data_IF_218694861575
#
_entry.id   IF_218694861575
#
_cell.length_a   1.000
_cell.length_b   1.000
_cell.length_c   1.000
_cell.angle_alpha   90.00
_cell.angle_beta   90.00
_cell.angle_gamma   90.00
#
_symmetry.space_group_name_H-M   'P 1'
#
loop_
_entity.id
_entity.type
_entity.pdbx_description
1 polymer ?
#
# COMPACT_ATOMS: atom_id res chain seq x y z
N UNK A 1 -10.43 -15.24 -4.75
CA UNK A 1 -9.56 -14.61 -5.73
C UNK A 1 -8.54 -14.83 -4.68
N UNK A 2 -8.00 -13.91 -4.25
CA UNK A 2 -6.24 -13.80 -3.50
C UNK A 2 -5.83 -15.07 -3.01
N UNK A 3 -6.42 -16.40 -2.23
CA UNK A 3 -6.19 -17.69 -2.31
C UNK A 3 -5.88 -18.26 -3.71
N UNK A 4 -6.64 -18.35 -4.47
CA UNK A 4 -6.71 -18.95 -6.02
C UNK A 4 -5.67 -17.82 -7.04
N UNK A 5 -5.33 -16.79 -6.23
CA UNK A 5 -3.77 -16.23 -7.37
C UNK A 5 -2.53 -16.99 -7.14
N UNK A 6 -2.15 -17.88 -5.66
CA UNK A 6 -0.92 -18.26 -4.81
C UNK A 6 -0.28 -16.96 -4.79
N UNK A 7 0.43 -16.96 -5.44
CA UNK A 7 1.28 -15.74 -4.98
C UNK A 7 0.73 -14.17 -6.13
N UNK A 8 1.73 -12.88 -5.51
CA UNK A 8 1.98 -11.78 -6.31
C UNK A 8 3.78 -11.09 -6.34
N UNK A 9 3.76 -10.01 -6.83
CA UNK A 9 4.79 -9.14 -6.74
C UNK A 9 4.36 -7.92 -6.00
N UNK A 10 5.57 -7.57 -4.84
CA UNK A 10 5.08 -5.94 -3.96
C UNK A 10 6.24 -5.02 -4.91
N UNK A 11 5.87 -3.92 -5.19
CA UNK A 11 7.02 -2.92 -5.41
C UNK A 11 6.71 -1.43 -4.70
N UNK A 12 7.60 -1.09 -4.02
CA UNK A 12 7.91 0.12 -3.01
C UNK A 12 8.55 0.48 -4.01
N UNK A 13 7.66 1.72 -5.03
CA UNK A 13 8.23 2.28 -6.05
C UNK A 13 7.25 3.47 -6.12
N UNK A 14 7.96 4.86 -5.99
CA UNK A 14 6.82 5.43 -6.35
C UNK A 14 7.46 7.35 -6.18
N UNK A 15 7.40 8.57 -5.86
CA UNK A 15 7.92 9.25 -5.78
C UNK A 15 9.50 10.00 -5.04
N UNK A 16 9.62 8.65 -4.23
CA UNK A 16 10.42 8.82 -3.54
C UNK A 16 11.72 7.28 -4.19
N UNK A 17 11.36 7.38 -5.48
CA UNK A 17 12.29 5.83 -5.63
C UNK A 17 13.31 6.69 -6.94
N UNK A 18 14.63 6.36 -6.18
CA UNK A 18 15.84 6.31 -7.02
C UNK A 18 15.90 5.40 -8.86
N UNK A 19 16.24 5.97 -9.68
CA UNK A 19 17.14 5.50 -10.53
C UNK A 19 18.32 4.78 -10.30
N UNK A 20 18.80 3.45 -11.21
CA UNK A 20 19.89 2.58 -10.84
C UNK A 20 20.94 3.83 -10.78
N UNK A 21 21.07 4.62 -11.76
CA UNK A 21 22.28 5.97 -11.64
C UNK A 21 21.78 7.26 -11.60
N UNK A 22 22.43 8.13 -11.07
CA UNK A 22 21.96 9.09 -11.22
C UNK A 22 20.94 9.86 -10.27
N UNK A 23 19.98 11.32 -10.16
CA UNK A 23 19.44 11.66 -9.92
C UNK A 23 18.08 11.44 -9.69
N UNK A 24 16.77 11.17 -8.57
CA UNK A 24 15.62 10.91 -8.97
C UNK A 24 14.98 12.36 -9.88
N UNK A 25 13.77 12.07 -10.25
CA UNK A 25 13.30 13.05 -11.37
C UNK A 25 12.31 13.97 -10.18
N UNK A 26 12.50 15.19 -10.39
CA UNK A 26 11.30 16.12 -9.42
C UNK A 26 9.91 15.61 -9.50
N UNK A 27 9.18 15.46 -8.68
CA UNK A 27 7.67 15.70 -9.02
C UNK A 27 6.85 16.14 -10.00
N UNK A 28 6.46 15.81 -10.93
CA UNK A 28 6.12 14.06 -10.79
C UNK A 28 6.36 13.35 -11.57
N UNK A 29 7.80 13.83 -12.54
CA UNK A 29 8.46 12.84 -13.29
C UNK A 29 8.45 11.53 -13.26
N UNK A 30 8.28 11.17 -11.40
CA UNK A 30 8.34 9.47 -11.80
C UNK A 30 6.71 9.01 -12.59
N UNK A 31 5.20 9.92 -12.15
CA UNK A 31 4.74 8.98 -12.81
C UNK A 31 4.28 9.51 -13.83
N UNK A 32 4.94 10.98 -14.62
CA UNK A 32 4.75 11.75 -15.99
C UNK A 32 5.71 10.50 -17.30
N UNK A 33 6.77 9.83 -16.27
CA UNK A 33 7.80 9.24 -17.12
C UNK A 33 7.47 7.29 -17.04
N UNK A 34 6.49 7.25 -16.51
CA UNK A 34 6.73 5.48 -15.53
C UNK A 34 5.87 4.77 -17.05
N UNK A 35 6.91 4.01 -17.44
CA UNK A 35 5.96 2.53 -18.52
C UNK A 35 5.07 1.79 -18.09
N UNK A 36 3.85 1.87 -17.90
CA UNK A 36 2.62 0.50 -17.74
C UNK A 36 2.95 -0.28 -18.29
N UNK A 37 3.04 -0.19 -19.77
CA UNK A 37 2.91 -1.54 -20.49
C UNK A 37 4.26 -2.79 -20.11
N UNK A 38 5.15 -1.95 -20.09
CA UNK A 38 6.63 -3.24 -19.44
C UNK A 38 6.88 -3.20 -18.52
N UNK A 39 5.83 -2.32 -17.57
CA UNK A 39 6.00 -3.49 -16.07
C UNK A 39 4.93 -3.90 -16.09
N UNK A 40 3.63 -4.11 -16.77
CA UNK A 40 2.59 -5.56 -16.98
C UNK A 40 2.90 -6.56 -17.73
N UNK A 41 3.56 -6.17 -18.68
CA UNK A 41 4.36 -7.11 -19.40
C UNK A 41 5.57 -8.43 -18.25
N UNK A 42 6.25 -7.39 -17.66
CA UNK A 42 7.49 -8.29 -17.22
C UNK A 42 6.49 -8.64 -15.80
N UNK A 43 5.45 -8.37 -14.94
CA UNK A 43 4.59 -8.94 -14.29
C UNK A 43 4.01 -10.24 -14.40
N UNK A 44 3.07 -9.90 -15.95
CA UNK A 44 2.75 -11.07 -16.81
C UNK A 44 3.53 -12.24 -16.80
N UNK A 45 5.18 -12.03 -17.61
CA UNK A 45 6.13 -12.95 -17.73
C UNK A 45 6.45 -14.11 -16.16
N UNK A 46 6.01 -12.97 -14.76
CA UNK A 46 6.34 -13.66 -13.74
C UNK A 46 5.71 -14.66 -13.46
N UNK A 47 4.28 -14.62 -14.05
CA UNK A 47 2.96 -15.50 -13.67
C UNK A 47 2.25 -15.21 -12.68
N UNK A 48 2.42 -14.12 -11.92
CA UNK A 48 1.96 -13.06 -10.72
C UNK A 48 0.88 -13.21 -11.01
N UNK A 49 -0.23 -13.52 -9.82
CA UNK A 49 -1.87 -13.44 -10.12
C UNK A 49 -2.15 -11.96 -9.55
N UNK A 50 -1.10 -11.15 -8.73
CA UNK A 50 -1.74 -9.96 -8.43
C UNK A 50 -0.18 -8.69 -8.22
N UNK A 51 -0.67 -7.44 -8.04
CA UNK A 51 0.50 -6.47 -8.18
C UNK A 51 0.11 -5.89 -6.38
N UNK A 52 1.32 -5.78 -5.92
CA UNK A 52 1.40 -4.87 -4.34
C UNK A 52 1.59 -3.60 -4.84
N UNK A 53 1.26 -2.19 -4.87
CA UNK A 53 1.94 -0.67 -5.31
C UNK A 53 1.81 -0.03 -4.67
N UNK A 54 2.73 0.39 -3.92
CA UNK A 54 3.06 1.80 -3.34
C UNK A 54 1.97 3.30 -3.85
N UNK A 55 1.05 3.25 -3.44
CA UNK A 55 0.73 4.31 -3.86
C UNK A 55 0.97 6.30 -2.98
N UNK A 56 1.43 5.85 -1.68
CA UNK A 56 1.74 6.71 -1.09
C UNK A 56 3.23 6.24 0.07
N UNK A 57 4.06 7.10 0.63
CA UNK A 57 4.91 7.10 1.14
C UNK A 57 5.24 8.04 2.36
N UNK A 58 6.29 8.34 2.90
CA UNK A 58 6.36 9.20 4.01
C UNK A 58 6.02 10.65 3.51
N UNK A 59 6.77 10.75 2.57
CA UNK A 59 6.52 12.36 1.91
C UNK A 59 4.75 12.67 1.11
N UNK A 60 4.02 11.29 1.23
CA UNK A 60 2.40 11.61 0.77
C UNK A 60 1.99 12.04 -0.47
N UNK A 61 3.12 11.55 -1.48
CA UNK A 61 2.95 11.97 -3.10
C UNK A 61 2.04 10.82 -3.60
N UNK A 62 0.75 11.06 -4.14
CA UNK A 62 -0.17 10.15 -4.96
C UNK A 62 0.06 10.42 -6.57
N UNK A 63 0.41 9.03 -7.87
CA UNK A 63 0.53 9.27 -8.83
C UNK A 63 -0.87 9.27 -9.59
N UNK A 64 -1.92 10.05 -9.19
CA UNK A 64 -3.10 9.85 -9.62
C UNK A 64 -3.91 11.71 -9.08
N UNK A 65 -4.90 12.22 -10.18
CA UNK A 65 -5.39 12.79 -9.77
C UNK A 65 -6.63 12.88 -8.71
N UNK A 66 -6.42 12.82 -6.89
CA UNK A 66 -7.35 12.86 -5.74
C UNK A 66 -7.48 14.00 -5.50
N UNK A 67 -8.94 15.13 -5.41
CA UNK A 67 -9.62 15.50 -5.41
C UNK A 67 -9.25 16.28 -3.73
N UNK A 68 -9.62 14.87 -2.79
CA UNK A 68 -8.81 14.88 -1.52
C UNK A 68 -8.04 15.37 -0.89
N UNK A 69 -7.21 14.89 -1.68
CA UNK A 69 -5.33 14.80 -1.80
C UNK A 69 -5.38 16.94 -1.85
N UNK A 70 -5.67 16.83 -2.83
CA UNK A 70 -5.44 18.34 -3.25
C UNK A 70 -6.32 19.10 -2.21
N UNK A 71 -7.29 18.96 -1.76
CA UNK A 71 -7.83 20.00 -0.98
C UNK A 71 -7.04 20.26 0.55
N UNK A 72 -5.97 19.42 0.97
CA UNK A 72 -5.57 19.19 1.90
C UNK A 72 -3.97 19.97 1.90
N UNK A 73 -3.37 19.71 0.79
CA UNK A 73 -1.94 19.87 0.63
C UNK A 73 -2.02 19.77 -1.38
N UNK A 74 -2.05 20.82 -1.86
CA UNK A 74 -2.26 21.00 -3.34
C UNK A 74 -0.49 21.11 -4.08
N UNK A 75 -0.24 19.82 -5.15
CA UNK A 75 1.04 19.72 -5.29
C UNK A 75 1.27 18.12 -4.67
N UNK A 76 0.60 17.75 -4.33
CA UNK A 76 0.35 16.44 -3.67
C UNK A 76 0.26 15.16 -4.40
N UNK A 77 -0.64 15.24 -6.10
CA UNK A 77 -1.34 14.66 -6.66
C UNK A 77 -0.50 14.88 -8.35
N UNK A 78 -1.04 14.40 -9.54
CA UNK A 78 -0.35 15.13 -10.57
C UNK A 78 -1.92 14.99 -11.52
N UNK A 79 -1.69 14.87 -12.62
CA UNK A 79 -2.72 15.25 -13.82
C UNK A 79 -2.47 13.93 -14.34
N UNK A 80 -1.37 12.91 -14.75
CA UNK A 80 -1.84 11.72 -14.92
C UNK A 80 -2.33 10.56 -13.89
N UNK A 81 -2.89 9.49 -14.53
CA UNK A 81 -3.46 8.72 -13.46
C UNK A 81 -3.07 7.41 -13.69
N UNK A 82 -1.32 7.41 -12.89
CA UNK A 82 -0.64 6.55 -13.51
C UNK A 82 -1.65 5.05 -12.81
N UNK A 83 -2.55 5.45 -11.56
CA UNK A 83 -2.75 4.13 -11.07
C UNK A 83 -4.24 3.14 -12.12
N UNK A 84 -4.88 4.21 -12.63
CA UNK A 84 -5.92 3.70 -13.38
C UNK A 84 -5.13 3.08 -14.86
N UNK A 85 -4.15 3.83 -15.15
CA UNK A 85 -3.79 3.17 -16.37
C UNK A 85 -3.00 1.65 -15.78
N UNK A 86 -2.08 1.86 -14.70
CA UNK A 86 -1.81 0.05 -14.22
C UNK A 86 -2.83 -0.75 -13.79
N UNK A 87 -4.35 -0.41 -13.37
CA UNK A 87 -5.07 -1.12 -13.28
C UNK A 87 -5.40 -1.43 -14.12
N UNK A 88 -5.77 -1.21 -15.16
CA UNK A 88 -6.41 -1.28 -16.98
C UNK A 88 -5.23 -2.41 -17.45
N UNK A 89 -3.76 -1.70 -17.46
CA UNK A 89 -2.97 -2.63 -18.22
C UNK A 89 -2.96 -4.11 -17.33
N UNK A 90 -2.45 -4.53 -15.89
CA UNK A 90 -2.68 -5.69 -15.50
C UNK A 90 -3.99 -6.26 -15.26
N UNK A 91 -5.14 -5.55 -15.50
CA UNK A 91 -6.44 -6.47 -15.12
C UNK A 91 -7.17 -7.01 -16.84
N UNK A 92 -6.77 -6.18 -18.06
CA UNK A 92 -6.19 -7.07 -19.21
C UNK A 92 -5.17 -8.54 -19.72
N UNK A 93 -4.65 -8.46 -18.28
CA UNK A 93 -3.61 -9.48 -18.36
C UNK A 93 -3.95 -10.14 -17.32
N UNK A 94 -5.43 -9.90 -16.73
CA UNK A 94 -5.88 -11.35 -15.24
C UNK A 94 -5.48 -10.76 -14.09
N UNK A 95 -4.27 -9.73 -14.33
CA UNK A 95 -3.53 -9.88 -13.03
C UNK A 95 -4.41 -8.70 -11.79
N UNK A 96 -4.46 -8.88 -10.76
CA UNK A 96 -4.76 -8.15 -9.94
C UNK A 96 -4.21 -7.08 -9.29
N UNK A 97 -4.90 -5.68 -9.31
CA UNK A 97 -3.94 -4.86 -8.21
C UNK A 97 -4.50 -4.49 -6.74
N UNK A 98 -3.89 -4.39 -6.22
CA UNK A 98 -3.55 -3.76 -4.36
C UNK A 98 -2.73 -2.87 -4.01
N UNK A 99 -3.18 -2.10 -3.78
CA UNK A 99 -2.62 -0.47 -3.26
C UNK A 99 -1.56 -0.77 -1.83
N UNK A 100 -0.78 -0.42 -1.84
CA UNK A 100 0.02 -0.64 -0.39
C UNK A 100 -0.49 1.28 -0.09
N UNK A 101 -0.78 1.48 1.22
CA UNK A 101 -0.69 3.08 1.39
C UNK A 101 -0.04 3.01 3.02
N UNK A 102 0.52 4.36 2.75
CA UNK A 102 1.31 4.67 3.81
C UNK A 102 0.51 6.66 4.44
N UNK A 103 0.74 6.33 5.58
CA UNK A 103 -0.44 7.47 6.13
C UNK A 103 0.46 8.84 5.98
N UNK A 104 2.10 8.91 5.85
CA UNK A 104 2.67 9.59 5.34
C UNK A 104 3.61 10.92 6.91
N UNK A 105 3.92 9.84 7.69
CA UNK A 105 4.55 10.60 8.80
C UNK A 105 5.80 9.57 8.43
N UNK A 106 7.32 10.58 9.07
CA UNK A 106 8.92 9.62 9.14
C UNK A 106 9.48 10.52 9.92
N UNK A 107 10.76 10.47 10.50
CA UNK A 107 11.59 11.63 10.64
C UNK A 107 12.23 11.84 9.36
N UNK A 108 11.95 12.61 8.11
CA UNK A 108 11.90 12.77 7.04
C UNK A 108 11.60 14.36 6.53
N UNK A 109 12.75 14.94 5.62
CA UNK A 109 12.10 16.39 5.37
C UNK A 109 10.81 16.59 4.39
N UNK A 110 9.37 16.55 5.11
CA UNK A 110 8.45 17.13 4.33
C UNK A 110 7.47 17.01 5.19
N UNK A 111 7.77 17.36 6.44
CA UNK A 111 6.47 17.52 7.52
C UNK A 111 5.09 18.48 7.12
N UNK A 112 5.19 18.82 5.92
CA UNK A 112 3.64 19.82 5.09
C UNK A 112 2.71 18.87 5.25
N UNK A 113 3.03 17.64 4.65
CA UNK A 113 2.13 16.50 4.96
C UNK A 113 0.68 16.54 6.30
N UNK A 114 2.07 16.06 7.28
CA UNK A 114 1.77 15.56 8.34
C UNK A 114 1.19 16.65 8.88
N UNK A 115 1.85 17.88 8.91
CA UNK A 115 0.79 18.85 10.00
C UNK A 115 -0.18 19.32 9.17
N UNK A 116 -0.40 19.11 7.93
CA UNK A 116 -1.64 19.49 7.51
C UNK A 116 -2.96 18.40 7.74
N UNK A 117 -2.51 17.10 7.62
CA UNK A 117 -3.21 15.67 7.92
C UNK A 117 -3.32 16.01 9.17
N UNK A 118 -3.03 16.08 10.24
CA UNK A 118 -2.47 15.74 11.39
C UNK A 118 -2.88 16.75 12.54
N UNK A 119 -3.19 16.03 13.86
CA UNK A 119 -3.12 17.33 14.69
C UNK A 119 -2.13 17.67 15.18
N UNK A 120 -1.33 18.89 15.57
CA UNK A 120 0.28 19.25 15.75
C UNK A 120 0.32 18.98 17.23
N UNK A 121 -0.56 18.02 17.71
CA UNK A 121 -0.44 17.80 19.03
C UNK A 121 0.16 16.33 18.94
N UNK A 122 0.26 15.64 18.00
CA UNK A 122 -0.06 14.15 17.35
C UNK A 122 0.93 13.71 18.49
N UNK A 123 2.19 14.33 19.22
CA UNK A 123 3.01 13.81 20.65
C UNK A 123 2.41 13.66 22.05
N UNK A 124 1.17 14.20 21.97
CA UNK A 124 0.33 13.71 23.53
C UNK A 124 -0.52 12.41 23.35
N UNK A 125 -0.46 11.89 24.28
CA UNK A 125 -0.79 10.15 24.38
C UNK A 125 -2.47 10.49 23.93
N UNK A 126 -3.24 11.26 24.15
CA UNK A 126 -4.73 11.54 23.87
C UNK A 126 -4.89 12.90 22.62
N UNK A 127 -3.94 13.27 21.99
CA UNK A 127 -4.31 14.11 20.73
C UNK A 127 -5.58 13.69 19.61
N UNK A 128 -6.10 14.38 19.29
CA UNK A 128 -7.39 14.39 18.41
C UNK A 128 -7.16 14.34 17.07
N UNK A 129 -7.38 12.79 16.56
CA UNK A 129 -7.02 12.09 15.55
C UNK A 129 -8.24 13.07 14.46
N UNK A 130 -9.06 12.84 14.86
CA UNK A 130 -10.92 13.61 13.95
C UNK A 130 -10.32 14.16 12.92
N UNK A 131 -9.31 14.73 12.59
CA UNK A 131 -8.82 15.64 11.53
C UNK A 131 -8.47 14.80 10.49
N UNK A 132 -7.09 13.55 10.93
CA UNK A 132 -6.95 12.69 10.43
C UNK A 132 -7.76 11.74 9.40
N UNK A 133 -8.76 11.27 10.37
CA UNK A 133 -9.97 10.40 10.09
C UNK A 133 -10.44 10.69 9.26
N UNK A 134 -11.28 11.81 9.28
CA UNK A 134 -12.16 12.76 8.29
C UNK A 134 -11.33 13.01 7.03
N UNK A 135 -10.22 13.14 6.66
CA UNK A 135 -8.95 13.33 5.54
C UNK A 135 -9.08 11.64 5.29
N UNK A 136 -8.27 10.71 5.77
CA UNK A 136 -7.91 9.19 5.43
C UNK A 136 -9.43 8.78 4.96
N UNK A 137 -11.10 9.11 5.35
CA UNK A 137 -12.15 8.61 4.84
C UNK A 137 -12.41 9.44 3.31
N UNK A 138 -12.21 11.00 3.32
CA UNK A 138 -12.23 11.32 1.90
C UNK A 138 -11.59 10.77 0.89
N UNK A 139 -10.15 10.67 1.45
CA UNK A 139 -8.79 10.43 0.82
C UNK A 139 -9.74 8.76 0.00
N UNK A 140 -9.64 7.63 0.71
CA UNK A 140 -9.75 6.34 0.58
C UNK A 140 -11.18 5.90 -0.27
N UNK A 141 -12.40 7.10 0.19
CA UNK A 141 -13.87 6.87 -0.80
C UNK A 141 -13.41 6.88 -1.62
N UNK A 142 -12.96 8.30 -2.22
CA UNK A 142 -12.67 8.73 -3.31
C UNK A 142 -11.69 8.49 -3.95
N UNK A 143 -10.73 7.75 -3.45
CA UNK A 143 -9.73 6.47 -4.43
C UNK A 143 -10.46 5.39 -4.68
N UNK A 144 -11.32 4.40 -3.42
CA UNK A 144 -12.14 3.92 -4.21
C UNK A 144 -13.14 3.64 -5.19
N UNK A 145 -14.24 4.85 -5.34
CA UNK A 145 -14.84 5.44 -6.19
C UNK A 145 -14.23 5.47 -7.35
N UNK A 146 -13.20 6.00 -7.78
CA UNK A 146 -12.38 6.26 -9.08
C UNK A 146 -12.09 4.90 -9.73
N UNK A 147 -11.52 4.12 -8.49
CA UNK A 147 -11.19 2.66 -9.11
C UNK A 147 -11.88 1.56 -9.13
N UNK A 148 -13.22 1.88 -7.97
CA UNK A 148 -14.23 0.87 -8.23
C UNK A 148 -13.09 -0.83 -8.43
N UNK A 149 -13.91 -1.63 -9.63
CA UNK A 149 -13.28 -2.70 -8.97
C UNK A 149 -12.14 -3.49 -9.81
N UNK A 150 -11.51 -2.05 -10.21
CA UNK A 150 -10.22 -2.85 -10.86
C UNK A 150 -8.84 -2.52 -9.62
N UNK A 151 -9.15 -1.85 -8.45
CA UNK A 151 -8.83 -2.07 -7.17
C UNK A 151 -9.60 -3.28 -6.20
N UNK A 152 -8.19 -4.32 -6.47
CA UNK A 152 -8.95 -5.72 -5.72
C UNK A 152 -8.70 -5.73 -4.17
N UNK A 153 -7.42 -5.09 -3.34
CA UNK A 153 -7.45 -4.70 -2.21
C UNK A 153 -6.87 -3.56 -1.99
N UNK A 154 -6.33 -3.17 -0.78
CA UNK A 154 -6.07 -2.72 0.44
C UNK A 154 -4.43 -2.96 1.40
N UNK A 155 -3.64 -2.67 1.07
CA UNK A 155 -2.86 -2.80 2.22
C UNK A 155 -2.58 -1.35 2.95
N UNK A 156 -2.92 -1.50 3.94
CA UNK A 156 -2.75 -0.30 4.94
C UNK A 156 -1.73 -0.26 6.09
N UNK A 157 -0.39 0.35 5.58
CA UNK A 157 0.27 0.40 6.60
C UNK A 157 0.70 1.15 7.83
N UNK A 158 1.17 0.68 8.65
CA UNK A 158 1.38 1.58 10.20
C UNK A 158 -0.02 1.96 10.84
N UNK A 159 -0.83 0.93 11.60
CA UNK A 159 -1.80 0.82 11.89
C UNK A 159 -1.58 0.87 13.49
N UNK A 160 -0.50 0.80 13.70
CA UNK A 160 -0.08 1.47 15.02
C UNK A 160 -0.04 2.74 15.31
N UNK A 161 0.27 3.60 14.26
CA UNK A 161 0.05 5.13 14.61
C UNK A 161 -1.17 5.82 14.54
N UNK A 162 -2.24 5.00 14.07
CA UNK A 162 -3.96 5.39 13.57
C UNK A 162 -4.41 4.77 14.87
N UNK A 163 -3.99 3.38 15.34
CA UNK A 163 -4.85 2.91 16.73
C UNK A 163 -4.90 3.74 17.50
N UNK A 164 -6.27 4.16 18.20
CA UNK A 164 -7.28 3.22 18.19
C UNK A 164 -7.94 4.08 17.18
N UNK A 165 -8.79 3.15 16.55
CA UNK A 165 -9.84 3.74 15.33
C UNK A 165 -11.40 3.41 15.55
N UNK A 166 -12.02 4.17 14.35
CA UNK A 166 -13.65 3.85 13.88
C UNK A 166 -13.28 2.56 12.86
N UNK A 167 -12.84 1.78 13.24
CA UNK A 167 -12.77 0.61 11.94
C UNK A 167 -13.55 0.18 11.11
N UNK A 168 -14.76 0.18 11.71
CA UNK A 168 -16.21 0.30 10.69
C UNK A 168 -16.03 1.33 9.63
N UNK A 169 -16.00 2.09 10.23
CA UNK A 169 -16.48 3.69 9.31
C UNK A 169 -15.32 3.12 8.16
N UNK A 170 -13.41 2.66 8.91
CA UNK A 170 -13.11 3.12 7.83
C UNK A 170 -13.10 1.59 6.92
N UNK A 171 -13.63 0.55 6.86
CA UNK A 171 -13.97 -0.35 6.37
C UNK A 171 -14.75 0.09 5.33
N UNK A 172 -16.36 0.82 5.82
CA UNK A 172 -16.85 1.53 4.83
C UNK A 172 -16.22 2.32 3.36
N UNK A 173 -15.57 2.75 4.16
CA UNK A 173 -14.76 3.90 3.48
C UNK A 173 -13.92 3.29 2.12
N UNK A 174 -12.99 1.92 2.34
CA UNK A 174 -12.20 1.17 2.21
C UNK A 174 -12.89 0.59 1.24
N UNK A 175 -14.37 -0.08 1.14
CA UNK A 175 -15.08 -1.08 0.37
C UNK A 175 -15.84 0.05 -0.50
N UNK A 176 -15.68 1.33 -0.66
CA UNK A 176 -16.29 2.49 -1.19
C UNK A 176 -15.98 2.00 -3.03
N UNK A 177 -17.01 1.82 -3.94
CA UNK A 177 -17.09 1.67 -5.02
C UNK A 177 -16.63 0.10 -5.63
N UNK A 178 -16.80 -0.55 -4.67
CA UNK A 178 -16.39 -2.38 -4.72
C UNK A 178 -16.48 -3.13 -3.48
N UNK A 179 -17.97 -3.82 -3.32
CA UNK A 179 -18.10 -4.40 -1.98
C UNK A 179 -16.84 -5.67 -1.99
N UNK A 180 -16.61 -6.14 -2.87
CA UNK A 180 -15.89 -7.10 -2.78
C UNK A 180 -14.11 -6.55 -2.86
N UNK A 181 -13.62 -5.80 -2.54
CA UNK A 181 -12.23 -5.46 -2.50
C UNK A 181 -11.97 -6.29 -0.96
N UNK A 182 -10.60 -6.63 -1.30
CA UNK A 182 -9.98 -6.89 0.38
C UNK A 182 -9.60 -5.88 1.35
N UNK A 183 -9.18 -5.86 2.33
CA UNK A 183 -8.82 -4.76 3.36
C UNK A 183 -7.98 -5.57 4.54
N UNK A 184 -6.18 -5.22 4.26
CA UNK A 184 -5.42 -5.51 5.72
C UNK A 184 -4.51 -4.26 6.49
N UNK A 185 -4.47 -4.35 7.30
CA UNK A 185 -3.87 -3.01 8.06
C UNK A 185 -2.35 -4.07 8.91
N UNK A 186 -0.93 -3.25 8.71
CA UNK A 186 0.24 -3.51 9.10
C UNK A 186 0.16 -3.65 10.58
N UNK A 187 0.13 -4.23 11.59
CA UNK A 187 0.23 -3.84 13.23
C UNK A 187 1.66 -4.36 13.34
N UNK A 188 2.73 -4.37 12.22
CA UNK A 188 3.55 -4.92 12.97
C UNK A 188 3.79 -6.27 13.38
N UNK A 189 4.69 -6.42 13.95
CA UNK A 189 4.60 -7.56 14.87
C UNK A 189 4.05 -8.33 16.10
N UNK A 190 2.78 -6.93 16.17
CA UNK A 190 1.62 -7.00 17.34
C UNK A 190 0.70 -7.81 16.94
N UNK A 191 -0.32 -8.08 17.50
CA UNK A 191 -1.92 -8.92 17.35
C UNK A 191 -2.90 -7.97 16.64
N UNK A 192 -3.88 -8.53 15.93
CA UNK A 192 -4.60 -7.48 15.20
C UNK A 192 -5.78 -6.92 15.81
N UNK A 193 -5.56 -5.46 15.59
CA UNK A 193 -6.30 -4.62 15.96
C UNK A 193 -7.65 -4.60 15.92
N UNK A 194 -8.29 -5.32 14.74
CA UNK A 194 -9.74 -4.80 14.22
C UNK A 194 -9.97 -6.52 13.99
N UNK A 195 -11.27 -6.28 13.83
CA UNK A 195 -12.11 -7.24 13.15
C UNK A 195 -12.17 -7.05 11.49
N UNK A 196 -12.35 -5.72 10.98
CA UNK A 196 -12.62 -5.24 10.15
C UNK A 196 -11.68 -4.76 8.69
N UNK A 197 -10.96 -6.53 9.08
CA UNK A 197 -9.97 -6.91 7.81
C UNK A 197 -10.16 -8.12 7.10
N UNK A 198 -9.55 -8.32 6.48
CA UNK A 198 -10.21 -9.41 5.18
C UNK A 198 -8.63 -10.70 5.16
N UNK A 199 -7.23 -10.19 5.28
CA UNK A 199 -6.34 -10.80 5.39
C UNK A 199 -4.94 -10.54 6.14
N UNK A 200 -4.34 -11.23 6.39
CA UNK A 200 -2.94 -10.92 7.22
C UNK A 200 -2.35 -10.10 6.42
N UNK A 201 -1.35 -8.85 7.32
CA UNK A 201 -0.49 -8.34 6.18
C UNK A 201 0.73 -8.78 5.85
N UNK A 202 1.36 -9.61 6.79
CA UNK A 202 2.37 -10.53 6.75
C UNK A 202 4.02 -9.75 6.23
N UNK A 203 3.66 -8.65 6.75
CA UNK A 203 5.21 -8.46 6.73
C UNK A 203 6.40 -9.25 7.38
N UNK A 204 7.10 -9.44 6.21
CA UNK A 204 8.72 -10.04 6.82
C UNK A 204 7.86 -11.80 7.23
N UNK A 205 6.81 -12.31 7.53
CA UNK A 205 6.26 -13.33 7.76
C UNK A 205 6.43 -14.73 6.32
N UNK A 206 6.95 -15.43 6.60
CA UNK A 206 7.79 -16.76 6.11
C UNK A 206 6.92 -18.29 5.96
N UNK A 207 5.33 -17.35 6.98
CA UNK A 207 5.27 -19.18 7.19
C UNK A 207 4.60 -19.77 8.23
N UNK A 208 5.68 -18.77 9.80
CA UNK A 208 5.65 -19.40 10.37
C UNK A 208 5.58 -18.89 12.01
N UNK A 209 4.87 -19.51 13.05
CA UNK A 209 4.76 -18.37 14.53
C UNK A 209 3.90 -17.44 14.79
N UNK A 210 2.38 -17.45 13.71
CA UNK A 210 1.30 -17.20 13.76
C UNK A 210 0.25 -17.96 13.83
N UNK A 211 0.60 -19.11 14.13
CA UNK A 211 -0.62 -20.38 13.93
C UNK A 211 -0.99 -21.38 12.85
N UNK A 212 -1.79 -22.24 13.33
CA UNK A 212 -1.87 -23.12 12.17
C UNK A 212 -2.94 -22.50 11.19
N UNK A 213 -2.63 -23.01 9.55
CA UNK A 213 -3.27 -22.20 8.17
C UNK A 213 -4.24 -23.49 8.11
N UNK A 214 -5.29 -23.57 7.78
CA UNK A 214 -6.24 -24.35 7.38
C UNK A 214 -7.24 -23.78 6.14
N UNK A 215 -7.26 -24.57 5.14
CA UNK A 215 -8.31 -23.93 3.80
C UNK A 215 -7.52 -22.34 3.68
N UNK A 216 -6.49 -22.57 3.16
CA UNK A 216 -5.78 -20.65 3.24
C UNK A 216 -6.15 -19.69 4.60
N UNK A 217 -6.72 -20.26 5.93
CA UNK A 217 -7.13 -19.56 6.65
C UNK A 217 -5.97 -19.36 8.12
N UNK A 218 -5.85 -18.54 9.07
CA UNK A 218 -5.63 -18.99 10.12
C UNK A 218 -6.89 -19.36 11.09
N UNK A 219 -6.28 -20.63 11.63
CA UNK A 219 -7.49 -21.34 12.74
C UNK A 219 -7.57 -21.18 14.11
N UNK A 220 -5.95 -20.88 14.17
CA UNK A 220 -5.41 -20.18 16.14
C UNK A 220 -4.38 -19.02 15.75
N UNK A 221 -4.29 -18.64 17.13
CA UNK A 221 -3.29 -17.22 17.39
C UNK A 221 -3.83 -15.92 17.18
N UNK A 222 -2.74 -15.35 17.11
CA UNK A 222 -2.99 -13.80 17.50
C UNK A 222 -4.03 -13.45 16.00
N UNK A 223 -3.52 -14.20 15.36
CA UNK A 223 -4.60 -13.27 13.35
C UNK A 223 -5.47 -14.59 12.99
N UNK A 224 -6.29 -15.29 14.28
CA UNK A 224 -7.28 -16.12 13.99
C UNK A 224 -8.26 -15.80 12.62
N UNK A 225 -8.83 -16.35 11.48
CA UNK A 225 -10.04 -15.98 11.13
C UNK A 225 -9.40 -15.35 9.93
N UNK A 226 -8.41 -14.54 9.73
CA UNK A 226 -7.92 -13.87 8.47
C UNK A 226 -7.29 -14.75 7.69
N UNK A 227 -7.12 -14.11 6.57
CA UNK A 227 -6.69 -15.13 5.42
C UNK A 227 -5.03 -15.39 5.43
N UNK A 228 -4.87 -16.63 5.33
CA UNK A 228 -2.86 -16.54 5.69
C UNK A 228 -2.43 -15.60 3.95
N UNK A 229 -1.14 -14.75 4.38
CA UNK A 229 -0.76 -14.00 3.57
C UNK A 229 0.48 -13.49 4.02
N UNK A 230 1.61 -13.41 3.05
CA UNK A 230 3.13 -13.62 3.94
C UNK A 230 3.21 -12.55 2.70
N UNK A 231 4.20 -11.40 3.27
CA UNK A 231 5.25 -10.58 2.38
C UNK A 231 7.09 -10.30 2.66
N UNK A 232 7.37 -10.93 1.94
CA UNK A 232 8.76 -11.32 2.17
C UNK A 232 9.64 -10.20 1.25
N UNK A 233 10.45 -10.01 1.47
CA UNK A 233 11.51 -8.61 0.69
C UNK A 233 12.34 -10.25 -0.12
N UNK A 234 11.88 -10.11 -1.68
CA UNK A 234 12.91 -11.33 -2.46
C UNK A 234 14.34 -10.56 -2.58
N UNK A 235 13.97 -9.47 -2.53
CA UNK A 235 15.54 -8.48 -3.19
C UNK A 235 16.33 -7.24 -1.66
N UNK A 236 17.41 -7.00 -2.29
CA UNK A 236 17.88 -6.09 -0.93
C UNK A 236 18.49 -5.34 -1.55
N UNK A 237 19.02 -4.27 -0.72
CA UNK A 237 19.21 -4.18 0.83
C UNK A 237 17.68 -3.81 1.68
N UNK A 238 16.69 -3.20 1.17
CA UNK A 238 15.20 -2.98 1.86
C UNK A 238 13.92 -2.84 0.94
N UNK A 239 12.96 -3.23 1.42
CA UNK A 239 11.83 -2.72 0.75
C UNK A 239 11.92 -2.05 -0.65
N UNK A 240 12.65 -0.67 -0.82
CA UNK A 240 12.66 -0.24 -2.30
C UNK A 240 13.74 0.27 -2.30
N UNK A 241 14.18 0.92 -3.62
CA UNK A 241 15.35 1.82 -3.70
C UNK A 241 15.29 3.56 -3.33
N UNK A 242 15.93 3.79 -2.34
CA UNK A 242 15.20 5.52 -2.28
C UNK A 242 16.47 6.48 -1.93
N UNK A 243 18.11 5.88 -2.22
CA UNK A 243 19.11 6.66 -2.16
C UNK A 243 19.64 6.13 -3.73
N UNK A 244 20.07 7.58 -4.29
CA UNK A 244 21.02 7.21 -5.55
C UNK A 244 22.11 6.52 -5.08
N UNK A 245 22.07 5.64 -6.78
CA UNK A 245 23.00 4.50 -6.62
C UNK A 245 23.27 3.80 -5.92
N UNK A 246 21.97 3.36 -5.40
CA UNK A 246 21.86 1.80 -4.49
C UNK A 246 22.21 1.05 -5.46
N UNK A 247 22.65 -0.13 -4.77
CA UNK A 247 23.56 -1.51 -5.71
C UNK A 247 21.94 -2.61 -5.22
N UNK A 248 21.00 -3.43 -6.18
CA UNK A 248 20.24 -4.20 -5.98
C UNK A 248 21.12 -5.54 -5.18
N UNK A 249 21.15 -6.02 -4.18
CA UNK A 249 21.43 -7.49 -4.02
C UNK A 249 20.86 -8.25 -5.08
N UNK A 250 21.60 -10.02 -5.03
CA UNK A 250 20.85 -10.58 -5.87
C UNK A 250 19.76 -11.16 -4.87
N UNK A 251 19.02 -12.01 -5.24
CA UNK A 251 17.87 -12.87 -4.51
C UNK A 251 18.05 -13.33 -3.33
N UNK A 252 17.30 -12.80 -2.30
CA UNK A 252 17.21 -13.55 -1.26
C UNK A 252 17.31 -15.12 -1.01
N UNK A 253 16.71 -15.83 -2.11
CA UNK A 253 16.18 -17.29 -2.34
C UNK A 253 16.59 -17.48 -3.68
N UNK A 254 17.37 -18.95 -3.54
CA UNK A 254 17.42 -19.34 -5.39
C UNK A 254 16.61 -20.63 -4.72
N UNK A 255 16.39 -21.25 -6.68
CA UNK A 255 15.37 -22.05 -7.23
C UNK A 255 16.89 -23.39 -6.87
N UNK A 256 16.22 -24.05 -6.13
CA UNK A 256 16.97 -25.55 -5.67
C UNK A 256 17.08 -26.57 -6.50
#
# INVERSE_FOLDING_TARGET
WLAEAGYGVMFQAGEWSYPPKGDKKAWPGFARDFDVEKIADMVEETGAGFVVWSVTWTTYFFPAPIKAIDKILPGRTCKRDLIMEMADALNKRGIKLILYYHVGHDNNPNMDWWDRNWNPKWEQEDYDKSLFFKNWISIITEVGERYGKKLAAWMFDDDCVIYPADYETLGRAAKAGYDGRLISYNCWIACRFTEFQDFYFGEGFRGDGRGKVENGKFTEGPVKGLQAFGCIMLDGPNWGVRKPNTIINPPNFSIG
#
